data_IF_363857042895
#
_entry.id   IF_363857042895
#
_cell.length_a   1.000
_cell.length_b   1.000
_cell.length_c   1.000
_cell.angle_alpha   90.00
_cell.angle_beta   90.00
_cell.angle_gamma   90.00
#
_symmetry.space_group_name_H-M   'P 1'
#
loop_
_entity.id
_entity.type
_entity.pdbx_description
1 polymer ?
#
# COMPACT_ATOMS: atom_id res chain seq x y z
N UNK A 1 12.36 17.94 -3.14
CA UNK A 1 13.07 16.99 -2.13
C UNK A 1 14.57 18.01 -2.36
N UNK A 2 14.55 19.14 -2.67
CA UNK A 2 16.05 19.95 -2.95
C UNK A 2 15.88 20.45 -1.10
N UNK A 3 14.72 21.03 -0.42
CA UNK A 3 14.72 21.64 0.18
C UNK A 3 15.49 21.06 1.78
N UNK A 4 14.96 19.34 1.84
CA UNK A 4 15.70 18.29 2.80
C UNK A 4 16.84 18.21 2.45
N UNK A 5 17.75 18.69 1.11
CA UNK A 5 19.30 18.09 1.07
C UNK A 5 19.66 19.48 1.74
N UNK A 6 18.71 20.83 1.16
CA UNK A 6 19.92 21.85 1.80
C UNK A 6 19.48 22.20 3.07
N UNK A 7 18.72 21.62 3.92
CA UNK A 7 18.81 21.11 5.71
C UNK A 7 19.55 20.30 5.79
N UNK A 8 20.04 19.56 4.80
CA UNK A 8 21.69 18.64 5.61
C UNK A 8 20.78 17.23 5.95
N UNK A 9 19.44 17.06 5.74
CA UNK A 9 18.83 15.98 6.36
C UNK A 9 19.14 14.51 5.04
N UNK A 10 19.37 13.76 5.62
CA UNK A 10 19.74 12.40 4.98
C UNK A 10 18.75 12.21 4.55
N UNK A 11 17.93 11.81 3.45
CA UNK A 11 16.97 11.19 2.59
C UNK A 11 17.72 10.24 1.80
N UNK A 12 16.78 9.10 1.97
CA UNK A 12 17.34 7.74 0.39
C UNK A 12 17.59 8.37 -0.59
N UNK A 13 17.11 9.47 -0.94
CA UNK A 13 16.82 9.93 -2.20
C UNK A 13 18.37 10.47 -2.52
N UNK A 14 19.09 11.42 -1.35
CA UNK A 14 19.83 11.52 -1.17
C UNK A 14 21.22 11.07 -0.86
N UNK A 15 20.81 10.33 -0.33
CA UNK A 15 22.24 9.04 0.22
C UNK A 15 22.23 7.96 -0.84
N UNK A 16 21.56 7.79 -1.43
CA UNK A 16 21.59 6.49 -2.12
C UNK A 16 20.96 6.65 -3.47
N UNK A 17 20.70 7.82 -3.87
CA UNK A 17 20.20 7.70 -5.32
C UNK A 17 18.83 7.37 -5.33
N UNK A 18 17.91 8.45 -5.98
CA UNK A 18 16.42 7.96 -6.52
C UNK A 18 16.00 6.23 -6.67
N UNK A 19 17.23 6.07 -7.80
CA UNK A 19 17.02 4.74 -8.61
C UNK A 19 16.77 3.59 -7.20
N UNK A 20 17.83 3.30 -6.58
CA UNK A 20 17.06 2.74 -5.30
C UNK A 20 16.18 3.13 -4.31
N UNK A 21 15.79 4.56 -4.51
CA UNK A 21 14.60 4.54 -3.76
C UNK A 21 13.61 3.86 -4.29
N UNK A 22 13.22 3.80 -5.72
CA UNK A 22 12.10 3.33 -6.54
C UNK A 22 12.53 1.82 -6.38
N UNK A 23 13.81 1.13 -6.07
CA UNK A 23 13.69 -0.22 -6.09
C UNK A 23 12.70 -0.43 -4.96
N UNK A 24 13.15 0.04 -3.84
CA UNK A 24 12.86 -0.64 -2.59
C UNK A 24 11.20 0.11 -2.16
N UNK A 25 10.59 1.04 -3.12
CA UNK A 25 9.26 1.18 -2.99
C UNK A 25 8.67 -0.38 -3.92
N UNK A 26 8.80 -0.41 -5.14
CA UNK A 26 8.42 -2.26 -4.99
C UNK A 26 8.71 -2.93 -4.42
N UNK A 27 10.24 -3.29 -4.06
CA UNK A 27 10.20 -4.57 -2.92
C UNK A 27 9.50 -4.64 -2.17
N UNK A 28 9.12 -3.24 -0.95
CA UNK A 28 8.13 -3.28 0.17
C UNK A 28 6.60 -3.48 -0.41
N UNK A 29 6.23 -2.83 -1.77
CA UNK A 29 5.07 -3.12 -2.45
C UNK A 29 4.73 -4.75 -2.28
N UNK A 30 5.70 -5.27 -2.67
CA UNK A 30 5.25 -7.18 -3.19
C UNK A 30 5.36 -7.86 -1.46
N UNK A 31 6.10 -6.89 -0.65
CA UNK A 31 5.94 -7.92 0.84
C UNK A 31 4.86 -7.49 0.99
N UNK A 32 4.04 -5.88 1.12
CA UNK A 32 2.80 -5.68 1.59
C UNK A 32 1.52 -6.30 1.16
N UNK A 33 1.69 -6.35 -0.12
CA UNK A 33 0.30 -7.26 -1.04
C UNK A 33 0.16 -8.51 -0.69
N UNK A 34 0.95 -9.66 0.16
CA UNK A 34 0.34 -10.80 0.85
C UNK A 34 0.42 -10.53 2.46
N UNK A 35 1.02 -9.66 2.84
CA UNK A 35 0.89 -8.83 4.59
C UNK A 35 -0.50 -8.62 4.55
N UNK A 36 -1.42 -8.15 3.64
CA UNK A 36 -2.36 -7.10 3.55
C UNK A 36 -3.40 -8.43 3.80
N UNK A 37 -3.31 -9.81 3.03
CA UNK A 37 -4.16 -10.73 2.79
C UNK A 37 -4.16 -11.55 3.97
N UNK A 38 -3.14 -11.91 4.74
CA UNK A 38 -3.07 -12.92 5.50
C UNK A 38 -4.06 -12.88 7.10
N UNK A 39 -4.78 -11.71 7.05
CA UNK A 39 -6.05 -12.17 8.41
C UNK A 39 -6.76 -13.09 7.73
N UNK A 40 -7.28 -12.91 6.10
CA UNK A 40 -7.90 -14.11 5.82
C UNK A 40 -7.58 -15.09 6.05
N UNK A 41 -6.04 -15.55 5.33
CA UNK A 41 -5.10 -16.99 5.81
C UNK A 41 -5.07 -17.64 6.96
N UNK A 42 -5.18 -16.56 7.84
CA UNK A 42 -4.84 -17.18 9.41
C UNK A 42 -6.69 -17.28 9.91
N UNK A 43 -7.55 -17.07 9.49
CA UNK A 43 -8.83 -17.03 9.64
C UNK A 43 -9.50 -16.33 10.57
N UNK A 44 -9.07 -14.96 10.33
CA UNK A 44 -9.45 -13.90 11.44
C UNK A 44 -10.72 -13.09 10.70
N UNK A 45 -10.95 -13.32 9.20
CA UNK A 45 -11.63 -12.45 8.58
C UNK A 45 -12.69 -13.13 7.71
N UNK A 46 -13.79 -12.81 7.21
CA UNK A 46 -14.41 -13.81 6.30
C UNK A 46 -13.74 -14.08 4.72
N UNK A 47 -14.26 -14.56 3.71
CA UNK A 47 -13.87 -14.40 2.03
C UNK A 47 -13.81 -13.06 1.69
N UNK A 48 -14.92 -12.29 2.06
CA UNK A 48 -14.98 -11.17 1.30
C UNK A 48 -14.06 -10.38 1.94
N UNK A 49 -13.30 -10.23 2.95
CA UNK A 49 -12.11 -9.70 3.33
C UNK A 49 -10.99 -9.73 2.24
N UNK A 50 -10.70 -10.92 2.10
CA UNK A 50 -10.13 -11.70 1.72
C UNK A 50 -9.67 -11.29 -0.04
N UNK A 51 -10.71 -11.19 -0.52
CA UNK A 51 -11.38 -10.73 -2.01
C UNK A 51 -10.72 -9.08 -2.11
N UNK A 52 -11.48 -7.97 -1.45
CA UNK A 52 -10.88 -6.72 -1.26
C UNK A 52 -9.69 -6.48 -0.70
N UNK A 53 -8.73 -7.33 0.16
CA UNK A 53 -7.47 -6.98 0.72
C UNK A 53 -6.25 -7.60 -1.12
N UNK A 54 -6.88 -8.25 -1.69
CA UNK A 54 -6.03 -9.37 -2.61
C UNK A 54 -6.28 -8.18 -4.02
N UNK A 55 -7.79 -7.58 -4.25
CA UNK A 55 -7.59 -6.76 -5.35
C UNK A 55 -6.88 -5.39 -4.82
N UNK A 56 -7.24 -4.78 -3.40
CA UNK A 56 -6.08 -3.39 -2.96
C UNK A 56 -4.61 -3.67 -3.64
N UNK A 57 -4.11 -4.98 -2.60
CA UNK A 57 -2.90 -5.44 -2.57
C UNK A 57 -1.75 -5.70 -4.25
N UNK A 58 -3.04 -6.04 -5.16
CA UNK A 58 -2.66 -6.11 -6.33
C UNK A 58 -2.58 -4.96 -7.41
N UNK A 59 -3.11 -3.91 -6.47
CA UNK A 59 -3.18 -2.57 -7.17
C UNK A 59 -2.29 -1.62 -6.50
N UNK A 60 -1.94 -1.61 -5.37
CA UNK A 60 -0.60 -0.92 -4.64
C UNK A 60 0.50 -1.62 -5.79
N UNK A 61 0.71 -3.06 -5.80
CA UNK A 61 2.17 -3.63 -6.85
C UNK A 61 2.26 -2.78 -7.87
N UNK A 62 0.81 -2.65 -8.96
CA UNK A 62 0.71 -2.41 -10.05
C UNK A 62 1.18 -0.26 -10.01
N UNK A 63 0.62 0.34 -8.94
CA UNK A 63 1.26 1.45 -8.53
C UNK A 63 2.86 2.06 -8.65
N UNK A 64 2.55 0.76 -7.64
CA UNK A 64 4.72 0.32 -7.35
C UNK A 64 5.37 0.11 -8.76
N UNK A 65 5.02 -0.26 -9.30
CA UNK A 65 6.04 -0.95 -10.64
C UNK A 65 5.75 0.17 -11.69
N UNK A 66 4.73 1.00 -11.56
CA UNK A 66 4.86 2.36 -12.69
C UNK A 66 5.91 3.29 -11.72
N UNK A 67 6.05 3.28 -10.54
CA UNK A 67 7.51 3.98 -10.13
C UNK A 67 8.20 3.92 -10.13
N UNK A 68 8.52 2.45 -10.22
CA UNK A 68 9.74 1.53 -10.63
C UNK A 68 10.50 1.81 -12.26
N UNK A 69 9.28 1.97 -12.82
CA UNK A 69 9.84 2.59 -14.67
C UNK A 69 9.70 4.34 -14.58
N UNK A 70 9.15 5.07 -13.82
CA UNK A 70 9.11 6.14 -13.76
C UNK A 70 10.94 7.06 -14.39
N UNK A 71 10.93 7.75 -15.33
CA UNK A 71 12.19 8.04 -16.33
C UNK A 71 13.23 9.31 -14.92
N UNK A 72 13.93 9.03 -15.10
CA UNK A 72 14.60 9.86 -14.39
C UNK A 72 14.87 11.57 -14.71
N UNK A 73 13.82 11.77 -15.55
CA UNK A 73 13.69 13.09 -16.03
C UNK A 73 12.41 14.13 -15.54
N UNK A 74 11.69 12.98 -14.90
CA UNK A 74 10.04 13.10 -14.46
C UNK A 74 10.18 13.92 -12.84
N UNK A 75 10.49 15.36 -13.32
CA UNK A 75 10.73 16.61 -12.08
C UNK A 75 9.19 16.59 -11.50
N UNK A 76 8.18 16.33 -12.50
CA UNK A 76 6.61 16.30 -11.39
C UNK A 76 6.33 15.40 -10.40
N UNK A 77 7.46 13.85 -10.53
CA UNK A 77 6.70 13.10 -9.90
C UNK A 77 5.66 12.15 -10.14
N UNK A 78 4.79 12.34 -11.16
CA UNK A 78 3.49 12.20 -11.43
C UNK A 78 3.28 10.42 -11.15
N UNK A 79 4.20 9.43 -11.22
CA UNK A 79 3.56 8.02 -10.28
C UNK A 79 3.91 8.12 -8.99
N UNK A 80 4.76 8.41 -8.40
CA UNK A 80 5.40 8.15 -7.12
C UNK A 80 3.80 9.23 -6.19
N UNK A 81 3.51 11.06 -6.69
CA UNK A 81 2.00 10.99 -6.22
C UNK A 81 1.13 10.28 -6.56
N UNK A 82 0.39 9.53 -7.44
CA UNK A 82 -0.43 8.68 -7.58
C UNK A 82 0.14 7.14 -6.97
N UNK A 83 0.91 6.62 -6.55
CA UNK A 83 1.24 5.74 -5.70
C UNK A 83 1.29 6.20 -4.36
N UNK A 84 1.39 7.54 -3.49
CA UNK A 84 1.03 7.94 -2.51
C UNK A 84 -0.62 8.43 -2.55
N UNK A 85 -1.28 8.67 -2.97
CA UNK A 85 -2.85 9.33 -3.44
C UNK A 85 -3.28 7.70 -3.24
N UNK A 86 -2.77 6.60 -3.98
CA UNK A 86 -3.33 5.28 -3.44
C UNK A 86 -3.34 4.78 -2.57
N UNK A 87 -1.86 4.92 -1.67
CA UNK A 87 -1.70 4.09 -0.54
C UNK A 87 -2.34 4.93 0.25
N UNK A 88 -2.77 5.73 0.85
CA UNK A 88 -4.11 6.14 1.21
C UNK A 88 -5.17 6.06 1.84
N UNK A 89 -5.56 5.60 -0.11
CA UNK A 89 -6.95 4.90 -0.08
C UNK A 89 -6.82 3.70 0.20
N UNK A 90 -5.45 2.91 -0.29
CA UNK A 90 -6.02 1.61 0.64
C UNK A 90 -5.98 1.13 2.07
N UNK A 91 -4.91 2.33 2.55
CA UNK A 91 -5.11 2.46 3.95
C UNK A 91 -6.53 2.65 4.59
N UNK A 92 -7.29 3.41 4.30
CA UNK A 92 -8.76 3.88 4.60
C UNK A 92 -9.67 2.32 4.26
N UNK A 93 -9.59 1.76 2.35
CA UNK A 93 -9.84 1.31 2.14
C UNK A 93 -9.92 -0.32 3.33
N UNK A 94 -8.99 -1.36 3.17
CA UNK A 94 -8.53 -2.06 3.66
C UNK A 94 -8.87 -1.64 5.50
N UNK A 95 -9.00 -0.98 6.36
CA UNK A 95 -9.46 -0.60 7.16
C UNK A 95 -11.03 -0.62 7.57
N UNK A 96 -11.39 -0.18 6.28
CA UNK A 96 -12.91 0.20 6.47
C UNK A 96 -13.56 -1.69 5.92
N UNK A 97 -12.69 -2.16 5.31
CA UNK A 97 -13.60 -3.58 4.74
C UNK A 97 -12.79 -4.45 6.17
N UNK A 98 -11.88 -4.19 6.94
CA UNK A 98 -12.02 -4.69 8.63
C UNK A 98 -13.09 -4.69 9.23
N UNK A 99 -13.43 -3.50 9.33
CA UNK A 99 -14.36 -3.27 9.77
C UNK A 99 -15.57 -4.19 9.83
N UNK A 100 -15.76 -3.66 8.80
CA UNK A 100 -17.42 -3.91 8.36
C UNK A 100 -17.34 -5.59 8.79
N UNK A 101 -16.20 -6.44 7.88
CA UNK A 101 -16.30 -7.65 8.42
C UNK A 101 -16.59 -8.10 9.66
N UNK A 102 -15.63 -7.15 11.04
CA UNK A 102 -15.75 -7.37 12.19
C UNK A 102 -17.45 -7.20 12.57
N UNK A 103 -18.35 -6.35 12.06
CA UNK A 103 -19.55 -5.68 12.37
C UNK A 103 -20.16 -6.80 11.37
N UNK A 104 -20.27 -6.81 10.29
CA UNK A 104 -20.91 -8.62 10.01
C UNK A 104 -20.75 -9.42 10.88
N UNK A 105 -19.73 -9.97 11.09
CA UNK A 105 -19.80 -11.36 11.64
C UNK A 105 -19.85 -11.40 12.84
N UNK A 106 -20.12 -10.18 13.73
CA UNK A 106 -21.04 -10.10 14.84
C UNK A 106 -22.21 -10.47 14.59
N UNK A 107 -22.84 -8.79 13.84
CA UNK A 107 -24.32 -8.84 13.92
C UNK A 107 -24.58 -10.60 13.28
N UNK A 108 -24.04 -11.44 12.47
CA UNK A 108 -24.44 -12.90 12.35
C UNK A 108 -24.62 -13.53 13.81
N UNK A 109 -23.43 -13.19 14.81
CA UNK A 109 -23.52 -14.20 15.99
C UNK A 109 -24.64 -13.84 17.17
N UNK A 110 -24.97 -12.35 16.60
CA UNK A 110 -25.67 -12.08 17.54
C UNK A 110 -27.55 -12.21 17.09
N UNK A 111 -27.93 -12.00 15.90
CA UNK A 111 -29.37 -12.61 15.23
C UNK A 111 -29.42 -14.18 15.14
N UNK A 112 -28.27 -14.79 15.58
CA UNK A 112 -28.45 -16.63 15.29
C UNK A 112 -28.85 -16.97 17.07
N UNK A 113 -29.27 -15.77 18.31
CA UNK A 113 -30.02 -16.39 19.46
C UNK A 113 -31.26 -16.13 18.99
#
# INVERSE_FOLDING_TARGET
SEDYAKAGIPMMPNVAGQASTRRQIFAYALVLAPVGVLPWVLGFTTPAYGIVALLLGAGFVWYAWKVLQMADDDRAMKPAKALFGYSLLYLFAIFAAYLGDCVVARALTIGGA
#
